data_IF_163781143021
#
_entry.id   IF_163781143021
#
_cell.length_a   1.000
_cell.length_b   1.000
_cell.length_c   1.000
_cell.angle_alpha   90.00
_cell.angle_beta   90.00
_cell.angle_gamma   90.00
#
_symmetry.space_group_name_H-M   'P 1'
#
loop_
_entity.id
_entity.type
_entity.pdbx_description
1 polymer ?
#
# COMPACT_ATOMS: atom_id res chain seq x y z
N UNK A 1 10.72 -32.28 6.21
CA UNK A 1 11.43 -30.70 6.04
C UNK A 1 10.12 -29.37 5.69
N UNK A 2 10.33 -28.28 6.65
CA UNK A 2 9.18 -27.88 6.87
C UNK A 2 9.86 -26.51 5.29
N UNK A 3 8.54 -26.40 4.40
CA UNK A 3 8.91 -25.80 3.69
C UNK A 3 9.31 -24.57 3.97
N UNK A 4 10.38 -23.79 3.74
CA UNK A 4 10.14 -22.16 4.11
C UNK A 4 9.52 -21.80 3.66
N UNK A 5 8.24 -21.08 4.25
CA UNK A 5 7.19 -20.07 3.78
C UNK A 5 7.73 -19.08 2.86
N UNK A 6 7.73 -18.91 1.77
CA UNK A 6 8.18 -17.81 0.91
C UNK A 6 7.34 -16.59 1.68
N UNK A 7 7.63 -15.85 2.10
CA UNK A 7 7.53 -14.45 2.97
C UNK A 7 6.73 -13.31 1.62
N UNK A 8 6.52 -14.27 0.15
CA UNK A 8 6.13 -13.02 -0.80
C UNK A 8 4.92 -13.60 -1.82
N UNK A 9 4.15 -13.52 -2.17
CA UNK A 9 3.18 -13.79 -3.31
C UNK A 9 2.68 -12.78 -4.54
N UNK A 10 2.16 -13.19 -5.10
CA UNK A 10 1.23 -11.91 -5.77
C UNK A 10 -0.20 -11.27 -5.26
N UNK A 11 0.15 -9.81 -5.34
CA UNK A 11 -0.99 -9.39 -4.72
C UNK A 11 -2.31 -9.22 -5.35
N UNK A 12 -3.11 -9.54 -4.81
CA UNK A 12 -4.58 -9.87 -5.51
C UNK A 12 -5.61 -9.29 -4.94
N UNK A 13 -5.74 -8.71 -3.72
CA UNK A 13 -6.30 -7.92 -3.29
C UNK A 13 -5.94 -6.67 -2.11
N UNK A 14 -6.50 -5.97 -1.76
CA UNK A 14 -6.11 -4.99 -0.86
C UNK A 14 -7.13 -4.21 -0.04
N UNK A 15 -7.39 -3.45 1.18
CA UNK A 15 -8.09 -2.78 1.73
C UNK A 15 -7.49 -2.08 2.65
N UNK A 16 -8.11 -0.96 2.92
CA UNK A 16 -8.04 -0.11 4.47
C UNK A 16 -8.41 0.33 5.05
N UNK A 17 -8.92 0.53 6.52
CA UNK A 17 -9.48 0.84 7.28
C UNK A 17 -8.83 2.09 8.34
N UNK A 18 -9.18 3.31 8.71
CA UNK A 18 -8.81 4.47 9.22
C UNK A 18 -9.19 4.26 10.55
N UNK A 19 -9.10 4.15 12.02
CA UNK A 19 -9.28 4.12 13.16
C UNK A 19 -8.76 5.49 14.15
N UNK A 20 -9.19 6.14 14.25
CA UNK A 20 -8.48 7.20 14.29
C UNK A 20 -7.11 7.80 14.33
N UNK A 21 -6.52 7.51 14.68
CA UNK A 21 -4.74 7.57 14.04
C UNK A 21 -4.21 6.90 13.36
N UNK A 22 -5.08 5.42 13.55
CA UNK A 22 -3.95 4.35 13.14
C UNK A 22 -4.74 4.38 11.31
N UNK A 23 -4.45 3.32 10.89
CA UNK A 23 -4.33 2.67 9.38
C UNK A 23 -3.99 1.49 9.54
N UNK A 24 -5.38 0.63 9.56
CA UNK A 24 -5.35 -0.70 9.26
C UNK A 24 -5.15 -1.39 7.72
N UNK A 25 -4.29 -1.60 7.13
CA UNK A 25 -3.95 -2.10 6.12
C UNK A 25 -4.16 -3.86 5.93
N UNK A 26 -4.97 -4.25 4.76
CA UNK A 26 -5.17 -5.66 4.70
C UNK A 26 -5.33 -6.00 3.31
N UNK A 27 -3.88 -6.74 3.24
CA UNK A 27 -3.57 -7.64 2.15
C UNK A 27 -3.87 -9.03 1.85
N UNK A 28 -4.29 -9.38 0.63
CA UNK A 28 -4.42 -10.53 0.15
C UNK A 28 -3.68 -10.95 -0.83
N UNK A 29 -2.46 -11.98 -0.73
CA UNK A 29 -1.52 -12.64 -1.71
C UNK A 29 -2.05 -13.87 -2.00
N UNK A 30 -1.31 -14.42 -2.86
CA UNK A 30 -1.31 -16.35 -3.43
C UNK A 30 0.51 -16.49 -3.87
N UNK A 31 0.53 -17.36 -3.86
CA UNK A 31 1.79 -17.99 -4.01
C UNK A 31 2.19 -18.76 -5.12
N UNK A 32 0.87 -19.25 -5.58
CA UNK A 32 0.86 -20.27 -6.95
C UNK A 32 -0.05 -19.53 -8.24
N UNK A 33 0.27 -20.07 -8.99
CA UNK A 33 -0.05 -19.53 -10.44
C UNK A 33 -1.34 -19.65 -10.63
N UNK A 34 -2.32 -19.11 -11.40
CA UNK A 34 -3.82 -19.35 -11.62
C UNK A 34 -4.03 -20.70 -12.28
N UNK A 35 -5.01 -21.07 -12.01
CA UNK A 35 -6.26 -20.78 -11.26
C UNK A 35 -6.06 -20.86 -9.64
N UNK A 36 -6.56 -19.87 -9.28
CA UNK A 36 -6.49 -19.78 -7.80
C UNK A 36 -8.00 -20.34 -6.80
N UNK A 37 -8.01 -21.03 -5.83
CA UNK A 37 -9.05 -20.99 -5.03
C UNK A 37 -8.89 -20.31 -3.94
N UNK A 38 -10.06 -20.46 -3.16
CA UNK A 38 -10.34 -19.63 -1.90
C UNK A 38 -9.12 -19.67 -0.38
N UNK A 39 -9.08 -20.78 -0.86
CA UNK A 39 -7.80 -21.68 0.15
C UNK A 39 -6.57 -21.42 -0.20
N UNK A 40 -6.54 -20.38 -1.25
CA UNK A 40 -5.02 -19.98 -1.69
C UNK A 40 -4.60 -18.69 -1.58
N UNK A 41 -5.36 -18.11 -0.78
CA UNK A 41 -5.46 -16.82 -0.47
C UNK A 41 -4.98 -16.46 0.71
N UNK A 42 -3.36 -15.97 1.41
CA UNK A 42 -3.41 -15.49 2.35
C UNK A 42 -3.29 -13.88 2.59
N UNK A 43 -3.69 -13.75 3.68
CA UNK A 43 -4.54 -12.68 4.44
C UNK A 43 -3.46 -11.73 5.51
N UNK A 44 -2.73 -10.81 5.00
CA UNK A 44 -1.75 -10.06 6.13
C UNK A 44 -2.64 -8.79 6.27
N UNK A 45 -1.93 -8.45 7.79
CA UNK A 45 -2.74 -7.29 8.13
C UNK A 45 -1.89 -6.40 9.04
N UNK A 46 -1.80 -5.17 8.34
CA UNK A 46 -0.73 -3.79 8.66
C UNK A 46 -1.02 -3.24 9.73
N UNK A 47 -1.13 -3.23 10.83
CA UNK A 47 -1.79 -1.54 11.67
C UNK A 47 -0.40 -0.61 11.73
N UNK A 48 -0.59 0.49 11.45
CA UNK A 48 0.11 1.95 11.11
C UNK A 48 -0.16 2.78 11.85
N UNK A 49 0.54 3.29 12.38
CA UNK A 49 0.26 5.14 12.40
C UNK A 49 0.44 5.94 11.41
N UNK A 50 -0.14 7.60 11.12
CA UNK A 50 -0.56 8.18 9.71
C UNK A 50 0.85 8.20 9.18
N UNK A 51 2.50 8.23 9.76
CA UNK A 51 3.29 8.43 9.21
C UNK A 51 4.06 7.68 8.77
N UNK A 52 4.17 6.28 9.20
CA UNK A 52 3.94 5.04 9.15
C UNK A 52 3.50 4.86 7.28
N UNK A 53 2.36 4.54 7.54
CA UNK A 53 1.63 5.23 6.03
C UNK A 53 1.38 6.15 5.04
N UNK A 54 2.09 7.30 5.23
CA UNK A 54 2.87 7.81 4.45
C UNK A 54 4.20 7.80 4.00
N UNK A 55 4.69 7.01 4.62
CA UNK A 55 6.00 6.55 4.24
C UNK A 55 6.15 5.35 3.26
N UNK A 56 5.29 4.66 3.40
CA UNK A 56 5.17 3.19 2.92
C UNK A 56 4.08 4.16 1.22
N UNK A 57 3.44 4.64 1.16
CA UNK A 57 2.29 5.37 0.20
C UNK A 57 3.75 6.23 -0.58
N UNK A 58 4.61 6.88 -0.21
CA UNK A 58 5.25 7.51 -0.72
C UNK A 58 6.73 6.37 -1.58
N UNK A 59 7.09 5.55 -0.95
CA UNK A 59 7.66 4.11 -1.41
C UNK A 59 7.17 3.72 -2.28
N UNK A 60 5.69 3.84 -2.48
CA UNK A 60 5.37 3.14 -3.20
C UNK A 60 5.24 3.42 -4.85
N UNK A 61 4.57 5.02 -4.48
CA UNK A 61 5.04 5.47 -5.72
C UNK A 61 5.73 6.18 -6.40
N UNK A 62 7.16 5.89 -5.54
CA UNK A 62 8.65 5.93 -5.97
C UNK A 62 8.82 4.66 -7.24
N UNK A 63 8.41 3.78 -6.50
CA UNK A 63 8.76 2.47 -7.18
C UNK A 63 8.09 1.81 -7.97
N UNK A 64 7.06 2.82 -8.56
CA UNK A 64 5.96 2.67 -9.15
C UNK A 64 5.89 3.38 -10.73
N UNK A 65 7.22 4.06 -10.47
CA UNK A 65 7.18 5.20 -11.01
C UNK A 65 6.27 6.45 -12.31
N UNK A 66 4.66 6.60 -11.12
CA UNK A 66 4.01 7.44 -11.29
C UNK A 66 4.22 7.84 -10.22
N UNK A 67 4.53 9.24 -11.03
CA UNK A 67 4.63 10.85 -10.26
C UNK A 67 3.50 10.74 -9.65
N UNK A 68 4.07 11.28 -8.13
CA UNK A 68 3.40 11.38 -7.03
C UNK A 68 2.41 12.58 -7.78
N UNK A 69 0.70 12.69 -6.84
CA UNK A 69 0.12 13.54 -7.43
C UNK A 69 0.51 15.18 -7.53
N UNK A 70 0.96 15.75 -8.91
CA UNK A 70 1.15 17.09 -8.43
C UNK A 70 0.73 17.66 -7.16
N UNK A 71 1.68 18.41 -6.04
CA UNK A 71 0.85 19.51 -5.70
C UNK A 71 0.45 20.77 -6.14
N UNK A 72 -0.43 20.11 -6.95
CA UNK A 72 -0.89 21.76 -7.87
C UNK A 72 -1.42 22.49 -6.23
N UNK A 73 -1.29 23.44 -5.72
CA UNK A 73 -1.45 24.09 -4.58
C UNK A 73 -0.86 25.11 -3.82
N UNK A 74 -0.20 25.99 -5.15
CA UNK A 74 1.05 27.04 -4.58
C UNK A 74 0.49 28.38 -4.78
N UNK A 75 -1.09 28.29 -5.92
CA UNK A 75 -1.49 29.28 -6.77
C UNK A 75 -2.33 30.46 -5.82
N UNK A 76 -1.67 30.32 -4.54
CA UNK A 76 -2.49 31.54 -3.83
C UNK A 76 -1.28 32.69 -3.41
N UNK A 77 -0.25 32.31 -2.93
CA UNK A 77 1.28 33.22 -2.70
C UNK A 77 2.32 33.09 -3.84
N UNK A 78 1.47 32.58 -5.09
CA UNK A 78 2.34 33.32 -6.13
C UNK A 78 2.29 34.34 -7.00
N UNK A 79 0.49 34.69 -6.61
CA UNK A 79 -0.36 35.63 -7.22
C UNK A 79 0.27 37.25 -6.46
N UNK A 80 0.53 36.79 -5.46
CA UNK A 80 1.09 38.18 -4.63
C UNK A 80 2.39 38.84 -4.69
N UNK A 81 3.43 37.96 -5.01
CA UNK A 81 4.41 38.57 -5.29
C UNK A 81 5.03 37.86 -6.76
N UNK A 82 4.07 37.87 -7.65
CA UNK A 82 4.29 37.87 -9.15
C UNK A 82 2.87 38.28 -10.15
#
# INVERSE_FOLDING_TARGET
MASEKKDYGALVGWTSTRMGDRVALHLQSVTKPPPHRSDDVESQIYLMDRNQAMQLANYLFEIGETQSPDKKDRGWLARMFG
#
